data_IF_867073320369
#
_entry.id   IF_867073320369
#
_cell.length_a   1.000
_cell.length_b   1.000
_cell.length_c   1.000
_cell.angle_alpha   90.00
_cell.angle_beta   90.00
_cell.angle_gamma   90.00
#
_symmetry.space_group_name_H-M   'P 1'
#
loop_
_entity.id
_entity.type
_entity.pdbx_description
1 polymer ?
#
# COMPACT_ATOMS: atom_id res chain seq x y z
N UNK A 1 -30.46 6.75 -2.24
CA UNK A 1 -29.35 7.55 -2.36
C UNK A 1 -28.42 7.63 -1.11
N UNK A 2 -26.82 7.20 -0.93
CA UNK A 2 -26.18 7.34 -0.03
C UNK A 2 -25.66 8.38 0.36
N UNK A 3 -25.86 9.45 1.71
CA UNK A 3 -25.67 10.47 1.77
C UNK A 3 -24.27 10.53 2.59
N UNK A 4 -23.34 11.63 2.29
CA UNK A 4 -21.92 11.69 3.13
C UNK A 4 -22.24 11.30 4.69
N UNK A 5 -23.09 11.48 5.46
CA UNK A 5 -23.27 10.48 6.52
C UNK A 5 -23.08 9.36 6.61
N UNK A 6 -22.53 8.45 5.36
CA UNK A 6 -22.56 6.91 5.77
C UNK A 6 -21.03 6.82 5.54
N UNK A 7 -19.81 7.25 5.49
CA UNK A 7 -18.56 7.27 5.89
C UNK A 7 -18.32 6.95 7.21
N UNK A 8 -17.74 6.03 7.40
CA UNK A 8 -17.18 5.21 8.48
C UNK A 8 -15.84 6.24 9.15
N UNK A 9 -16.02 6.81 10.54
CA UNK A 9 -15.01 7.06 11.27
C UNK A 9 -14.01 5.99 11.43
N UNK A 10 -12.48 6.08 11.25
CA UNK A 10 -11.73 5.31 11.38
C UNK A 10 -11.06 5.03 12.93
N UNK A 11 -10.41 3.66 13.14
CA UNK A 11 -9.68 4.06 14.61
C UNK A 11 -10.03 4.21 15.65
N UNK A 12 -11.35 4.10 16.20
CA UNK A 12 -12.28 4.31 17.39
C UNK A 12 -12.23 5.53 17.29
N UNK A 13 -13.08 6.34 15.60
CA UNK A 13 -13.36 7.47 15.47
C UNK A 13 -12.56 9.12 16.08
N UNK A 14 -11.47 8.29 15.88
CA UNK A 14 -9.96 9.25 15.67
C UNK A 14 -9.66 9.86 14.56
N UNK A 15 -10.40 8.97 13.59
CA UNK A 15 -9.86 9.15 12.32
C UNK A 15 -11.27 9.51 10.95
N UNK A 16 -11.21 10.80 10.76
CA UNK A 16 -12.66 11.05 9.70
C UNK A 16 -12.03 11.07 8.67
N UNK A 17 -12.68 9.85 7.48
CA UNK A 17 -12.33 9.46 6.29
C UNK A 17 -11.75 10.87 5.24
N UNK A 18 -13.12 11.22 5.42
CA UNK A 18 -13.52 12.79 4.43
C UNK A 18 -12.98 13.58 5.14
N UNK A 19 -12.61 14.08 6.51
CA UNK A 19 -11.47 15.04 6.22
C UNK A 19 -10.20 14.63 5.65
N UNK A 20 -9.75 13.62 6.42
CA UNK A 20 -8.23 12.91 5.92
C UNK A 20 -7.81 12.69 4.80
N UNK A 21 -8.99 12.69 3.76
CA UNK A 21 -8.49 13.24 2.34
C UNK A 21 -7.83 14.19 1.98
N UNK A 22 -8.41 15.50 2.60
CA UNK A 22 -7.60 16.89 2.24
C UNK A 22 -6.68 17.27 3.38
N UNK A 23 -5.97 16.11 3.97
CA UNK A 23 -4.74 15.78 4.84
C UNK A 23 -3.37 16.61 4.26
N UNK A 24 -2.66 17.81 4.45
CA UNK A 24 -1.55 17.91 4.32
C UNK A 24 -0.51 17.18 4.82
N UNK A 25 0.87 17.33 4.21
CA UNK A 25 1.70 16.12 4.81
C UNK A 25 2.10 16.92 6.82
N UNK A 26 1.81 18.09 7.21
CA UNK A 26 1.66 18.43 8.52
C UNK A 26 0.64 17.66 9.44
N UNK A 27 -0.56 17.55 8.75
CA UNK A 27 -1.75 16.96 9.22
C UNK A 27 -1.35 15.03 9.26
N UNK A 28 -0.98 14.48 8.19
CA UNK A 28 -0.52 13.24 8.46
C UNK A 28 0.27 13.16 9.61
N UNK A 29 1.28 13.55 9.51
CA UNK A 29 2.81 13.63 10.42
C UNK A 29 2.03 13.09 11.95
N UNK A 30 0.95 14.63 12.37
CA UNK A 30 0.57 14.86 13.33
C UNK A 30 -0.55 13.61 13.96
N UNK A 31 -1.19 13.36 12.95
CA UNK A 31 -1.75 11.77 13.05
C UNK A 31 -0.94 10.64 13.17
N UNK A 32 0.16 10.32 12.49
CA UNK A 32 1.13 9.44 13.27
C UNK A 32 1.68 9.65 14.77
N UNK A 33 1.95 10.83 14.53
CA UNK A 33 2.41 11.18 16.00
C UNK A 33 1.62 11.15 17.35
N UNK A 34 0.22 11.78 16.87
CA UNK A 34 -0.66 10.98 18.07
C UNK A 34 -0.94 9.46 18.24
N UNK A 35 -0.93 8.49 17.38
CA UNK A 35 -1.05 7.38 17.13
C UNK A 35 0.21 6.53 18.02
N UNK A 36 1.31 7.22 17.78
CA UNK A 36 2.64 6.54 18.86
C UNK A 36 2.34 6.80 20.02
N UNK A 37 2.29 8.12 20.18
CA UNK A 37 1.91 8.73 22.03
C UNK A 37 0.68 7.77 22.16
N UNK A 38 -0.15 7.44 21.93
CA UNK A 38 -1.71 7.11 22.97
C UNK A 38 -1.97 6.22 21.93
N UNK A 39 -1.25 4.72 21.71
CA UNK A 39 -2.02 3.84 20.69
C UNK A 39 -3.07 3.03 20.46
N UNK A 40 -3.37 3.05 22.14
CA UNK A 40 -4.46 1.96 22.62
C UNK A 40 -5.94 3.40 22.42
N UNK A 41 -5.66 4.27 22.23
CA UNK A 41 -7.46 5.81 21.70
C UNK A 41 -7.57 4.88 20.57
N UNK A 42 -7.14 4.69 19.70
CA UNK A 42 -7.14 3.98 17.99
C UNK A 42 -7.89 2.90 18.10
N UNK A 43 -7.92 1.97 18.92
CA UNK A 43 -8.65 0.38 19.46
C UNK A 43 -10.19 0.46 19.65
N UNK A 44 -11.38 0.10 19.25
CA UNK A 44 -12.78 0.06 19.66
C UNK A 44 -12.14 -0.27 21.36
N UNK A 45 -11.42 -1.22 21.65
CA UNK A 45 -11.83 -2.23 22.69
C UNK A 45 -10.62 -2.47 23.48
N UNK A 46 -10.12 -2.81 24.63
CA UNK A 46 -9.06 -2.62 24.97
C UNK A 46 -8.18 -4.59 24.59
N UNK A 47 -9.45 -5.58 24.50
CA UNK A 47 -9.19 -6.58 23.75
C UNK A 47 -8.84 -6.40 22.34
N UNK A 48 -9.14 -5.65 21.99
CA UNK A 48 -8.50 -5.92 20.14
C UNK A 48 -7.08 -5.20 20.29
N UNK A 49 -6.87 -4.27 21.19
CA UNK A 49 -5.40 -3.64 21.60
C UNK A 49 -4.50 -4.48 21.90
N UNK A 50 -4.73 -5.98 23.13
CA UNK A 50 -4.28 -6.57 23.76
C UNK A 50 -3.80 -7.80 22.50
N UNK A 51 -5.57 -7.77 22.02
CA UNK A 51 -4.90 -8.66 20.46
C UNK A 51 -3.60 -8.59 19.64
N UNK A 52 -3.84 -7.46 19.54
CA UNK A 52 -2.48 -6.58 18.22
C UNK A 52 -1.00 -6.90 19.04
N UNK A 53 -1.04 -6.13 20.62
CA UNK A 53 -0.07 -6.21 21.08
C UNK A 53 0.52 -7.83 21.40
N UNK A 54 -0.15 -8.99 21.53
CA UNK A 54 -0.17 -9.79 21.38
C UNK A 54 0.83 -10.44 20.43
N UNK A 55 0.28 -10.28 19.05
CA UNK A 55 0.53 -10.86 17.73
C UNK A 55 2.04 -10.08 16.85
N UNK A 56 1.86 -8.56 17.43
CA UNK A 56 3.00 -7.36 17.23
C UNK A 56 4.20 -7.35 18.33
N UNK A 57 3.92 -7.69 19.42
CA UNK A 57 4.58 -7.46 20.57
C UNK A 57 4.75 -5.51 21.03
N UNK A 58 4.60 -5.31 22.14
CA UNK A 58 4.59 -4.03 22.56
C UNK A 58 4.63 -2.68 21.71
N UNK A 59 3.23 -2.50 21.22
CA UNK A 59 3.27 -1.67 19.90
C UNK A 59 3.61 -0.78 19.95
N UNK A 60 4.32 0.21 20.85
CA UNK A 60 4.73 1.54 21.35
C UNK A 60 5.92 1.56 20.78
N UNK A 61 7.07 0.76 20.18
CA UNK A 61 8.37 0.57 19.65
C UNK A 61 8.04 0.50 18.19
N UNK A 62 7.35 -0.24 17.85
CA UNK A 62 7.43 -0.38 16.44
C UNK A 62 6.56 0.51 15.52
N UNK A 63 5.62 0.95 16.46
CA UNK A 63 4.97 2.70 16.19
C UNK A 63 5.81 3.38 15.99
N UNK A 64 6.79 3.79 17.22
CA UNK A 64 7.88 4.75 16.96
C UNK A 64 8.32 4.70 15.59
N UNK A 65 9.37 3.42 15.19
CA UNK A 65 9.84 2.80 14.22
C UNK A 65 9.39 3.39 12.79
N UNK A 66 8.24 2.72 12.80
CA UNK A 66 7.60 3.10 11.69
C UNK A 66 7.45 4.14 11.07
N UNK A 67 7.04 4.80 12.17
CA UNK A 67 6.88 6.91 12.27
C UNK A 67 7.82 7.81 11.57
N UNK A 68 8.97 6.83 12.71
CA UNK A 68 10.57 7.53 12.02
C UNK A 68 10.78 6.81 10.73
N UNK A 69 11.39 5.83 10.19
CA UNK A 69 11.72 5.77 8.87
C UNK A 69 10.25 6.00 8.23
N UNK A 70 9.35 6.50 8.39
CA UNK A 70 8.01 7.26 7.41
C UNK A 70 8.89 8.47 6.82
N UNK A 71 9.28 9.27 7.97
CA UNK A 71 9.55 10.11 8.13
C UNK A 71 10.76 10.91 7.64
N UNK A 72 11.66 10.10 7.86
CA UNK A 72 12.59 10.29 7.25
C UNK A 72 13.02 9.93 5.87
N UNK A 73 12.44 8.59 4.88
CA UNK A 73 11.45 8.37 3.52
C UNK A 73 11.27 9.39 2.94
N UNK A 74 10.33 10.52 3.48
CA UNK A 74 9.57 11.18 3.10
C UNK A 74 10.09 12.94 2.37
N UNK A 75 9.72 13.59 1.29
CA UNK A 75 9.88 14.71 0.87
C UNK A 75 9.90 15.48 1.50
N UNK A 76 10.18 16.91 1.40
CA UNK A 76 11.33 17.53 0.80
C UNK A 76 12.59 16.66 1.62
N UNK A 77 12.93 16.84 3.03
CA UNK A 77 13.57 16.98 4.35
C UNK A 77 14.15 15.85 4.90
N UNK A 78 13.50 14.62 4.37
CA UNK A 78 13.73 13.41 4.90
C UNK A 78 15.20 12.86 5.19
N UNK A 79 15.74 12.33 5.79
CA UNK A 79 17.11 12.14 5.66
C UNK A 79 17.32 10.61 5.13
N UNK A 80 16.69 9.88 4.71
CA UNK A 80 16.80 8.81 4.32
C UNK A 80 16.49 9.18 2.21
N UNK A 81 15.30 10.26 2.45
CA UNK A 81 15.06 10.27 1.03
C UNK A 81 16.40 11.23 0.31
N UNK A 82 16.86 12.58 0.59
CA UNK A 82 18.23 13.15 0.64
C UNK A 82 18.97 12.26 0.69
N UNK A 83 18.93 10.47 1.22
CA UNK A 83 20.45 9.86 1.32
C UNK A 83 21.24 10.61 2.29
N UNK A 84 22.02 9.71 3.16
CA UNK A 84 23.05 9.56 4.26
C UNK A 84 24.14 9.83 3.96
N UNK A 85 24.27 9.77 2.81
CA UNK A 85 26.34 10.10 2.51
C UNK A 85 25.97 10.94 1.28
N UNK A 86 27.10 11.63 1.07
CA UNK A 86 28.02 12.59 -0.31
C UNK A 86 26.97 11.71 -1.47
N UNK A 87 26.80 12.20 -2.46
CA UNK A 87 26.90 11.34 -3.72
C UNK A 87 25.27 10.69 -3.65
N UNK A 88 24.47 10.64 -3.40
CA UNK A 88 23.20 10.10 -3.10
C UNK A 88 22.10 10.54 -3.68
N UNK A 89 22.03 11.49 -4.27
CA UNK A 89 21.14 11.93 -5.54
C UNK A 89 20.81 11.07 -6.96
N UNK A 90 19.78 10.85 -7.44
CA UNK A 90 18.55 12.27 -6.69
C UNK A 90 18.46 11.94 -5.86
N UNK A 91 17.65 12.70 -5.07
CA UNK A 91 16.74 12.32 -3.95
C UNK A 91 15.19 11.17 -4.87
N UNK A 92 15.11 10.64 -3.57
CA UNK A 92 13.62 9.71 -3.59
C UNK A 92 13.48 9.34 -2.69
N UNK A 93 12.14 8.94 -2.68
CA UNK A 93 11.48 7.79 -1.52
C UNK A 93 11.64 6.37 -0.99
N UNK A 94 12.72 5.93 -1.82
CA UNK A 94 13.58 4.74 -1.42
C UNK A 94 14.55 4.88 -0.57
N UNK A 95 14.88 3.39 0.63
CA UNK A 95 15.59 3.37 1.46
C UNK A 95 16.83 2.48 0.21
N UNK A 96 18.18 2.76 0.72
CA UNK A 96 18.96 2.49 -0.20
C UNK A 96 20.36 3.10 0.00
N UNK A 97 21.25 2.82 -0.10
CA UNK A 97 22.89 2.55 -0.23
C UNK A 97 23.74 2.73 -1.68
N UNK A 98 25.17 3.42 -1.49
CA UNK A 98 25.49 3.23 -2.51
C UNK A 98 26.03 1.97 -3.49
N UNK A 99 26.37 1.84 -4.28
CA UNK A 99 27.35 0.26 -4.82
C UNK A 99 27.70 0.85 -5.09
N UNK A 100 29.30 0.73 -4.26
CA UNK A 100 30.50 0.91 -4.50
C UNK A 100 31.31 0.59 -5.34
N UNK A 101 31.04 -0.90 -5.96
CA UNK A 101 31.60 -1.90 -6.01
C UNK A 101 31.27 -1.72 -7.91
N UNK A 102 30.21 -1.47 -8.67
CA UNK A 102 30.06 -2.13 -10.07
C UNK A 102 29.00 -0.70 -10.75
N UNK A 103 28.97 0.29 -9.96
CA UNK A 103 27.78 1.97 -10.62
C UNK A 103 28.39 2.36 -11.70
N UNK A 104 27.78 1.74 -12.40
CA UNK A 104 28.20 2.13 -13.69
C UNK A 104 26.36 2.84 -14.78
N UNK A 105 26.75 3.20 -16.19
CA UNK A 105 25.39 3.49 -16.52
C UNK A 105 24.51 2.46 -16.91
N UNK A 106 25.09 0.92 -16.85
CA UNK A 106 24.42 -0.42 -17.21
C UNK A 106 24.34 -1.13 -15.82
N UNK A 107 24.64 -0.18 -14.74
CA UNK A 107 24.34 -1.11 -13.93
C UNK A 107 23.84 0.18 -12.47
N UNK A 108 22.84 -0.82 -11.79
CA UNK A 108 22.50 0.18 -10.87
C UNK A 108 23.30 1.08 -9.79
N UNK A 109 23.52 2.42 -9.83
CA UNK A 109 24.20 2.78 -8.52
C UNK A 109 24.01 3.13 -7.21
N UNK A 110 22.48 2.77 -6.99
CA UNK A 110 22.04 1.77 -6.00
C UNK A 110 21.98 0.89 -5.16
N UNK A 111 22.40 0.06 -4.41
CA UNK A 111 21.68 -1.22 -3.89
C UNK A 111 20.26 -0.79 -2.79
N UNK A 112 19.67 -1.65 -2.71
CA UNK A 112 18.19 -1.51 -2.01
C UNK A 112 18.26 -1.95 -0.69
N UNK A 113 17.90 -0.86 0.00
CA UNK A 113 18.22 -1.10 1.57
C UNK A 113 16.83 -1.18 2.23
N UNK A 114 16.86 -1.63 3.72
CA UNK A 114 15.73 -2.25 4.22
C UNK A 114 15.65 -2.01 5.41
N UNK A 115 13.90 -1.36 5.69
CA UNK A 115 13.80 -1.16 7.45
C UNK A 115 13.20 -2.86 7.76
N UNK A 116 13.70 -3.76 8.87
CA UNK A 116 13.13 -4.94 9.15
C UNK A 116 12.16 -4.55 10.04
N UNK A 117 10.67 -4.78 9.90
CA UNK A 117 9.63 -5.04 11.11
C UNK A 117 8.86 -6.12 11.03
N UNK A 118 9.09 -6.71 11.62
CA UNK A 118 9.05 -8.29 12.26
C UNK A 118 9.61 -8.98 11.26
N UNK A 119 9.24 -9.86 10.45
CA UNK A 119 9.69 -10.95 9.62
C UNK A 119 9.59 -10.22 8.04
N UNK A 120 9.04 -9.04 8.13
CA UNK A 120 9.09 -8.52 6.81
C UNK A 120 9.72 -7.30 6.70
N UNK A 121 10.49 -7.05 5.61
CA UNK A 121 11.69 -5.87 5.30
C UNK A 121 10.64 -4.82 4.44
N UNK A 122 10.87 -3.35 4.43
CA UNK A 122 10.34 -2.43 3.86
C UNK A 122 11.26 -1.64 3.62
N UNK A 123 11.03 -0.91 2.14
CA UNK A 123 12.11 0.57 1.75
C UNK A 123 11.26 1.34 1.56
N UNK A 124 10.15 1.68 1.39
CA UNK A 124 9.33 3.18 0.46
C UNK A 124 8.31 3.52 1.75
N UNK A 125 8.35 4.56 2.23
CA UNK A 125 6.98 5.33 2.82
C UNK A 125 5.25 4.38 2.72
N UNK A 126 5.16 4.06 1.18
CA UNK A 126 3.75 3.79 1.04
C UNK A 126 3.78 2.42 1.52
N UNK A 127 4.65 1.22 1.37
CA UNK A 127 4.35 0.16 1.98
C UNK A 127 4.66 0.08 3.70
N UNK A 128 5.47 1.63 4.03
CA UNK A 128 5.08 1.33 5.33
C UNK A 128 4.00 2.35 6.35
N UNK A 129 3.46 2.95 5.42
CA UNK A 129 1.73 3.79 5.73
C UNK A 129 0.95 2.57 5.18
N UNK A 130 0.86 1.45 4.65
CA UNK A 130 0.04 0.40 4.89
C UNK A 130 -0.04 -0.34 6.02
N UNK A 131 1.51 -0.71 6.48
CA UNK A 131 2.04 -1.21 7.48
C UNK A 131 1.49 -0.60 8.83
N UNK A 132 1.26 0.43 8.59
CA UNK A 132 1.29 1.64 10.08
C UNK A 132 -0.18 1.19 10.15
N UNK A 133 -1.20 1.46 9.34
CA UNK A 133 -1.86 2.02 9.02
C UNK A 133 -2.78 0.48 9.48
N UNK A 134 -2.18 -1.01 9.53
CA UNK A 134 -2.72 -2.33 9.71
C UNK A 134 -2.70 -2.48 11.15
N UNK A 135 -1.06 -2.26 11.79
CA UNK A 135 -0.94 -2.35 13.19
C UNK A 135 -1.76 -1.59 14.11
N UNK A 136 -2.87 -0.17 13.62
CA UNK A 136 -2.64 0.86 15.17
C UNK A 136 -4.23 0.65 14.75
N UNK A 137 -5.03 -0.44 14.06
CA UNK A 137 -6.28 -1.19 14.21
C UNK A 137 -7.35 -1.65 13.43
N UNK A 138 -8.21 -2.04 14.07
CA UNK A 138 -9.44 -3.02 12.87
C UNK A 138 -10.42 -1.58 12.53
N UNK A 139 -10.83 -2.87 11.40
CA UNK A 139 -12.07 -1.54 10.66
C UNK A 139 -13.48 -1.68 11.38
N UNK A 140 -14.13 -0.67 11.41
CA UNK A 140 -14.81 -0.39 12.52
C UNK A 140 -16.14 -1.06 12.29
N UNK A 141 -16.70 -1.77 13.21
CA UNK A 141 -18.20 -2.98 12.90
C UNK A 141 -18.92 -3.00 12.08
N UNK A 142 -19.02 -1.91 11.80
CA UNK A 142 -20.26 -1.32 10.82
C UNK A 142 -19.31 -1.14 9.10
N UNK A 143 -18.06 -1.90 9.30
CA UNK A 143 -17.62 -1.26 7.96
C UNK A 143 -17.89 -2.33 6.65
N UNK A 144 -18.23 -1.41 5.79
CA UNK A 144 -18.52 -1.93 4.66
C UNK A 144 -17.60 -1.40 3.44
N UNK A 145 -17.38 -2.04 2.40
CA UNK A 145 -16.72 -1.72 0.85
C UNK A 145 -17.26 0.01 0.26
N UNK A 146 -18.12 0.06 0.90
CA UNK A 146 -18.89 1.26 0.43
C UNK A 146 -18.57 2.47 1.58
N UNK A 147 -18.86 1.60 2.99
CA UNK A 147 -18.51 2.39 3.89
C UNK A 147 -17.04 2.86 4.65
N UNK A 148 -16.16 1.75 4.15
CA UNK A 148 -14.86 2.34 4.93
C UNK A 148 -13.93 1.75 3.70
N UNK A 149 -14.06 0.90 3.00
CA UNK A 149 -13.07 -0.24 2.69
C UNK A 149 -12.47 1.10 1.21
N UNK A 150 -12.93 1.07 1.00
CA UNK A 150 -13.10 2.04 -0.77
C UNK A 150 -12.45 3.43 -0.26
N UNK A 151 -13.14 3.96 1.37
CA UNK A 151 -12.52 5.46 1.35
C UNK A 151 -11.45 5.35 2.03
N UNK A 152 -11.10 4.12 2.83
CA UNK A 152 -9.72 4.21 3.45
C UNK A 152 -8.78 4.18 2.52
N UNK A 153 -9.19 3.24 1.35
CA UNK A 153 -8.21 2.76 0.17
C UNK A 153 -7.75 4.11 -0.30
N UNK A 154 -9.02 5.25 -0.63
CA UNK A 154 -8.53 6.19 -1.56
C UNK A 154 -7.84 7.22 -0.79
N UNK A 155 -8.06 7.67 0.86
CA UNK A 155 -7.21 8.29 1.69
C UNK A 155 -5.83 7.88 1.55
N UNK A 156 -5.65 6.46 1.92
CA UNK A 156 -3.92 6.16 1.74
C UNK A 156 -3.88 6.28 0.20
N UNK A 157 -4.07 6.24 -0.46
CA UNK A 157 -3.46 6.81 -1.90
C UNK A 157 -3.30 7.88 -1.94
N UNK A 158 -4.25 8.88 -1.35
CA UNK A 158 -3.73 10.42 -1.41
C UNK A 158 -2.80 10.47 -0.22
N UNK A 159 -2.46 9.99 0.67
CA UNK A 159 -1.51 10.39 1.33
C UNK A 159 -0.09 10.20 1.22
N UNK A 160 -0.88 8.50 -0.08
CA UNK A 160 1.06 8.34 -0.52
C UNK A 160 1.64 9.63 -1.61
N UNK A 161 0.55 10.22 -1.95
CA UNK A 161 0.86 11.35 -3.33
C UNK A 161 1.40 12.22 -2.36
N UNK A 162 0.85 12.62 -1.30
CA UNK A 162 1.28 13.77 -0.37
C UNK A 162 2.44 13.36 0.39
N UNK A 163 3.09 12.57 0.84
CA UNK A 163 4.08 12.00 1.46
C UNK A 163 5.29 12.07 0.38
N UNK A 164 5.14 11.71 -1.03
CA UNK A 164 6.13 11.43 -2.31
C UNK A 164 5.53 12.02 -3.02
N UNK A 165 5.60 13.98 -3.27
CA UNK A 165 5.49 15.15 -3.62
C UNK A 165 6.09 14.95 -5.13
N UNK A 166 5.73 15.58 -5.83
CA UNK A 166 6.80 15.52 -7.34
C UNK A 166 7.21 16.81 -7.24
N UNK A 167 8.97 16.45 -6.91
CA UNK A 167 9.99 17.38 -6.49
C UNK A 167 11.11 17.48 -7.17
N UNK A 168 10.62 18.17 -8.90
CA UNK A 168 11.36 18.08 -9.71
C UNK A 168 12.01 16.90 -10.51
N UNK A 169 12.24 15.97 -9.77
CA UNK A 169 12.34 14.29 -10.43
C UNK A 169 10.89 13.45 -10.62
N UNK A 170 11.06 13.05 -11.68
CA UNK A 170 8.93 12.15 -11.78
C UNK A 170 9.52 11.30 -10.76
N UNK A 171 9.06 11.02 -9.48
CA UNK A 171 8.97 10.09 -8.50
C UNK A 171 7.94 8.87 -8.90
N UNK A 172 8.43 7.88 -8.90
CA UNK A 172 7.09 7.28 -8.92
C UNK A 172 6.02 6.74 -8.43
N UNK A 173 4.84 6.92 -8.67
CA UNK A 173 3.51 6.56 -7.61
C UNK A 173 3.16 5.40 -7.97
N UNK A 174 2.36 4.70 -6.85
CA UNK A 174 1.57 3.65 -7.27
C UNK A 174 0.57 3.72 -8.03
N UNK A 175 0.90 2.91 -9.12
CA UNK A 175 -0.21 3.01 -10.52
C UNK A 175 -1.39 1.56 -9.96
N UNK A 176 -1.70 0.84 -8.98
CA UNK A 176 -2.74 0.45 -8.47
C UNK A 176 -2.44 0.40 -6.54
N UNK A 177 -3.70 0.87 -6.15
CA UNK A 177 -3.89 1.28 -4.96
C UNK A 177 -4.57 -0.40 -4.28
N UNK A 178 -4.87 -1.05 -3.32
CA UNK A 178 -5.21 -2.00 -2.55
C UNK A 178 -5.88 -2.28 -1.29
N UNK A 179 -6.95 -2.34 -0.64
CA UNK A 179 -7.39 -2.95 0.25
C UNK A 179 -7.59 -4.19 0.22
N UNK A 180 -7.01 -5.41 1.36
CA UNK A 180 -7.53 -6.42 1.70
C UNK A 180 -8.06 -6.40 2.89
N UNK A 181 -9.31 -7.33 3.33
CA UNK A 181 -9.57 -7.63 4.86
C UNK A 181 -10.24 -8.97 4.72
N UNK A 182 -10.14 -9.28 5.88
CA UNK A 182 -10.98 -10.41 6.72
C UNK A 182 -11.65 -10.03 7.85
N UNK A 183 -13.11 -10.24 7.82
CA UNK A 183 -13.75 -10.36 9.25
C UNK A 183 -12.98 -11.68 10.33
N UNK A 184 -12.79 -10.98 11.46
CA UNK A 184 -12.87 -12.00 12.27
C UNK A 184 -13.81 -12.15 13.20
N UNK A 185 -13.79 -13.99 13.69
CA UNK A 185 -14.94 -14.42 14.04
C UNK A 185 -15.46 -13.32 15.47
N UNK A 186 -16.39 -12.91 15.39
CA UNK A 186 -17.27 -12.07 16.46
C UNK A 186 -16.99 -10.59 16.82
N UNK A 187 -15.83 -10.18 15.48
CA UNK A 187 -15.76 -8.82 15.53
C UNK A 187 -15.01 -8.34 14.61
N UNK A 188 -14.24 -6.79 14.72
CA UNK A 188 -14.23 -5.69 13.81
C UNK A 188 -13.20 -6.25 12.41
N UNK A 189 -12.78 -6.24 11.58
CA UNK A 189 -12.38 -6.87 10.72
C UNK A 189 -10.60 -6.19 10.65
N UNK A 190 -10.10 -7.41 10.23
CA UNK A 190 -8.64 -6.89 9.67
C UNK A 190 -8.56 -6.10 8.86
N UNK A 191 -7.57 -5.14 8.21
CA UNK A 191 -7.56 -4.53 6.49
C UNK A 191 -6.36 -4.34 6.65
N UNK A 192 -5.49 -4.54 5.71
CA UNK A 192 -4.16 -3.99 5.11
C UNK A 192 -4.52 -3.32 3.67
N UNK A 193 -3.83 -2.40 3.72
CA UNK A 193 -3.71 -1.49 2.62
C UNK A 193 -2.27 -1.74 1.97
N UNK A 194 -2.05 -1.64 0.28
CA UNK A 194 -0.98 -1.68 -0.26
C UNK A 194 -0.92 -0.70 -1.64
N UNK A 195 -0.16 -0.51 -2.02
CA UNK A 195 0.39 0.20 -3.28
C UNK A 195 1.53 -0.79 -4.06
N UNK A 196 0.91 -1.24 -5.46
CA UNK A 196 2.03 -1.19 -6.58
C UNK A 196 3.41 -0.46 -6.79
N UNK A 197 4.57 -1.22 -6.63
CA UNK A 197 6.15 -0.88 -6.41
C UNK A 197 5.70 0.51 -6.99
N UNK A 198 6.52 1.82 -6.40
CA UNK A 198 6.93 2.97 -5.97
C UNK A 198 7.95 3.65 -5.66
N UNK A 199 8.00 4.79 -5.78
CA UNK A 199 9.12 5.29 -4.66
C UNK A 199 9.82 6.30 -5.14
N UNK A 200 10.55 5.50 -6.39
CA UNK A 200 12.02 5.96 -6.63
C UNK A 200 11.78 6.81 -7.98
N UNK A 201 13.14 7.52 -7.96
CA UNK A 201 13.01 8.65 -9.11
C UNK A 201 13.61 8.12 -10.51
N UNK A 202 12.41 8.31 -11.36
CA UNK A 202 12.40 7.69 -13.09
C UNK A 202 12.63 8.51 -13.77
N UNK A 203 13.24 9.88 -13.21
CA UNK A 203 13.36 10.87 -14.26
C UNK A 203 15.04 11.33 -13.54
N UNK A 204 16.51 11.46 -14.11
CA UNK A 204 17.27 12.41 -13.50
C UNK A 204 17.45 13.17 -13.87
N UNK A 205 17.07 14.82 -13.68
CA UNK A 205 16.53 16.08 -14.64
C UNK A 205 18.28 16.44 -14.36
N UNK A 206 19.29 16.26 -13.65
CA UNK A 206 20.36 16.77 -13.20
C UNK A 206 21.30 15.35 -12.13
N UNK A 207 22.53 15.48 -12.42
CA UNK A 207 23.86 14.78 -11.80
C UNK A 207 23.60 12.88 -12.99
N UNK A 208 25.12 12.25 -12.17
CA UNK A 208 24.50 11.49 -12.78
C UNK A 208 24.01 10.33 -12.60
N UNK A 209 23.41 9.60 -13.69
CA UNK A 209 22.86 8.66 -13.98
C UNK A 209 22.69 7.36 -12.63
N UNK A 210 20.99 6.87 -12.17
CA UNK A 210 21.06 6.18 -11.69
C UNK A 210 21.45 4.49 -12.11
N UNK A 211 21.52 4.75 -13.42
CA UNK A 211 21.86 3.45 -14.06
C UNK A 211 20.43 2.75 -14.43
N UNK A 212 20.50 2.07 -15.46
CA UNK A 212 19.65 1.51 -16.28
C UNK A 212 18.72 0.48 -15.60
N UNK A 213 19.75 -0.58 -14.79
CA UNK A 213 19.03 -1.79 -13.83
C UNK A 213 18.84 -0.70 -12.28
N UNK A 214 18.15 0.34 -11.76
CA UNK A 214 17.49 0.87 -10.76
C UNK A 214 16.11 -0.01 -10.28
N UNK A 215 15.46 0.15 -11.43
CA UNK A 215 13.72 -0.32 -11.36
C UNK A 215 14.03 -1.72 -11.03
N UNK A 216 14.41 -2.61 -12.22
CA UNK A 216 14.68 -4.15 -12.10
C UNK A 216 15.40 -4.11 -10.21
N UNK A 217 16.35 -3.46 -10.19
CA UNK A 217 16.50 -3.87 -8.53
C UNK A 217 15.39 -3.84 -7.71
N UNK A 218 14.49 -2.87 -7.75
CA UNK A 218 13.73 -3.11 -6.65
C UNK A 218 12.46 -3.46 -7.11
N UNK A 219 12.44 -4.15 -8.55
CA UNK A 219 10.97 -5.20 -8.70
C UNK A 219 12.17 -6.47 -8.22
N UNK A 220 13.16 -6.77 -8.09
CA UNK A 220 13.43 -7.87 -7.32
C UNK A 220 13.90 -8.06 -6.11
N UNK A 221 14.06 -7.25 -5.94
CA UNK A 221 13.47 -6.97 -4.05
C UNK A 221 12.13 -7.18 -3.36
N UNK A 222 11.44 -6.71 -3.97
CA UNK A 222 9.80 -6.95 -4.26
C UNK A 222 9.23 -8.25 -4.54
N UNK A 223 10.13 -8.73 -5.34
CA UNK A 223 9.57 -10.35 -5.73
C UNK A 223 10.14 -11.43 -4.78
N UNK A 224 11.24 -10.69 -4.39
CA UNK A 224 12.12 -11.83 -3.12
C UNK A 224 11.10 -11.93 -1.97
N UNK A 225 10.14 -10.81 -1.58
CA UNK A 225 9.33 -11.25 -0.68
C UNK A 225 8.42 -11.81 -0.79
N UNK A 226 7.90 -12.61 -1.80
CA UNK A 226 6.63 -13.64 -2.15
C UNK A 226 7.35 -14.80 -2.77
N UNK A 227 9.26 -14.81 -2.73
CA UNK A 227 9.66 -15.69 -3.63
C UNK A 227 10.07 -16.99 -2.91
N UNK A 228 9.54 -17.42 -1.51
CA UNK A 228 9.68 -18.24 -1.00
C UNK A 228 7.81 -19.36 -1.27
N UNK A 229 7.11 -18.39 -1.67
CA UNK A 229 5.95 -19.24 -2.07
C UNK A 229 5.14 -19.41 -3.28
N UNK A 230 6.32 -18.78 -4.32
CA UNK A 230 6.15 -19.16 -5.82
C UNK A 230 6.88 -20.10 -5.95
N UNK A 231 5.94 -21.52 -6.71
CA UNK A 231 5.95 -22.35 -7.27
C UNK A 231 6.73 -22.21 -8.75
N UNK A 232 7.62 -23.21 -8.91
CA UNK A 232 7.82 -23.43 -10.56
C UNK A 232 6.78 -23.87 -11.01
N UNK A 233 6.62 -23.43 -12.05
CA UNK A 233 8.02 -22.84 -13.28
C UNK A 233 7.92 -21.72 -13.04
N UNK A 234 7.43 -20.57 -12.07
CA UNK A 234 7.64 -19.10 -11.93
C UNK A 234 8.83 -18.66 -11.43
N UNK A 235 9.15 -17.46 -11.91
CA UNK A 235 10.70 -16.57 -11.11
C UNK A 235 10.76 -15.71 -11.57
N UNK A 236 11.62 -14.61 -10.89
CA UNK A 236 11.67 -13.06 -11.24
C UNK A 236 11.52 -12.90 -12.93
N UNK A 237 11.84 -13.79 -13.90
CA UNK A 237 11.41 -13.18 -15.34
C UNK A 237 10.36 -13.68 -15.76
N UNK A 238 9.72 -15.06 -14.85
CA UNK A 238 8.70 -15.65 -15.25
C UNK A 238 7.81 -15.57 -14.49
N UNK A 239 6.06 -15.02 -15.37
CA UNK A 239 5.01 -14.94 -14.50
C UNK A 239 4.00 -14.82 -14.97
N UNK A 240 2.72 -15.59 -14.92
CA UNK A 240 2.03 -15.75 -15.49
C UNK A 240 1.48 -15.39 -17.38
N UNK A 241 1.99 -13.94 -17.60
CA UNK A 241 1.53 -13.94 -18.60
C UNK A 241 2.83 -12.85 -19.65
N UNK A 242 4.05 -13.43 -18.98
CA UNK A 242 5.19 -13.08 -18.91
C UNK A 242 6.65 -14.22 -18.77
N UNK A 243 7.37 -13.73 -19.86
CA UNK A 243 8.25 -14.86 -20.16
C UNK A 243 9.34 -14.68 -21.29
N UNK A 244 10.63 -14.94 -20.87
CA UNK A 244 11.49 -14.06 -21.32
C UNK A 244 11.84 -13.77 -23.08
N UNK A 245 10.84 -14.64 -23.98
CA UNK A 245 10.69 -14.28 -25.25
C UNK A 245 9.10 -13.81 -25.57
N UNK A 246 8.67 -13.08 -24.29
CA UNK A 246 7.69 -12.41 -24.18
C UNK A 246 7.54 -11.41 -22.97
N UNK A 247 8.59 -10.25 -22.38
CA UNK A 247 8.65 -9.50 -21.93
C UNK A 247 7.69 -8.47 -21.44
N UNK A 248 6.75 -8.64 -22.28
CA UNK A 248 5.71 -7.75 -21.84
C UNK A 248 4.43 -7.79 -20.34
N UNK A 249 4.11 -7.58 -19.54
CA UNK A 249 3.15 -7.68 -18.39
C UNK A 249 4.09 -7.41 -17.60
N UNK A 250 3.52 -7.55 -15.65
CA UNK A 250 3.80 -7.35 -14.47
C UNK A 250 4.47 -8.47 -14.03
N UNK A 251 5.82 -8.09 -13.44
CA UNK A 251 6.65 -9.38 -12.65
C UNK A 251 5.80 -9.25 -11.13
N UNK A 252 5.61 -10.79 -10.69
CA UNK A 252 4.99 -11.36 -9.35
C UNK A 252 5.47 -10.29 -8.54
N UNK A 253 4.76 -10.15 -7.52
CA UNK A 253 5.19 -9.03 -6.39
C UNK A 253 5.69 -7.59 -6.72
N UNK A 254 5.41 -7.13 -7.40
CA UNK A 254 4.97 -5.75 -8.13
C UNK A 254 3.63 -5.45 -7.75
N UNK A 255 2.53 -6.19 -7.55
CA UNK A 255 1.40 -5.46 -7.63
C UNK A 255 1.01 -4.82 -6.47
N UNK A 256 -0.21 -4.36 -6.01
CA UNK A 256 -0.51 -3.53 -4.84
C UNK A 256 -0.80 -4.44 -3.82
N UNK A 257 -1.42 -6.09 -4.32
CA UNK A 257 -1.67 -7.27 -3.21
C UNK A 257 -0.30 -7.49 -2.40
N UNK A 258 0.71 -7.14 -2.75
CA UNK A 258 1.97 -7.97 -2.12
C UNK A 258 2.56 -8.03 -0.55
N UNK A 259 2.18 -6.87 -0.18
CA UNK A 259 2.07 -6.93 1.32
C UNK A 259 0.96 -7.04 1.80
N UNK A 260 -0.31 -6.61 1.81
CA UNK A 260 -1.28 -7.11 1.81
C UNK A 260 -1.64 -8.85 1.80
N UNK A 261 -1.32 -9.40 0.92
CA UNK A 261 -1.24 -11.28 0.77
C UNK A 261 -0.25 -11.34 1.92
N UNK A 262 1.05 -11.17 2.02
CA UNK A 262 2.09 -11.31 3.01
C UNK A 262 1.97 -11.36 4.16
N UNK A 263 0.86 -10.87 4.85
CA UNK A 263 0.23 -10.12 6.18
C UNK A 263 -0.91 -11.33 6.90
N UNK A 264 -1.98 -10.95 5.67
CA UNK A 264 -3.52 -11.71 5.65
C UNK A 264 -3.83 -12.97 5.52
N UNK A 265 -2.43 -13.50 4.41
CA UNK A 265 -2.41 -14.83 3.75
C UNK A 265 -1.62 -15.46 4.41
N UNK A 266 -1.28 -15.37 5.20
CA UNK A 266 -0.27 -16.07 6.27
C UNK A 266 -0.60 -17.38 6.63
N UNK A 267 -2.11 -17.33 7.28
CA UNK A 267 -3.15 -18.35 7.56
C UNK A 267 -3.99 -18.93 6.24
N UNK A 268 -3.68 -20.35 5.70
CA UNK A 268 -4.43 -20.78 4.26
C UNK A 268 -5.70 -21.14 5.21
N UNK A 269 -5.91 -20.90 5.97
CA UNK A 269 -7.96 -21.34 6.53
C UNK A 269 -8.17 -19.86 6.55
N UNK A 270 -7.51 -18.79 6.87
CA UNK A 270 -8.04 -17.67 6.81
C UNK A 270 -8.05 -17.34 5.30
N UNK A 271 -7.40 -17.18 4.46
CA UNK A 271 -7.08 -16.33 3.06
C UNK A 271 -8.53 -16.80 2.44
N UNK A 272 -9.10 -17.88 2.65
CA UNK A 272 -10.31 -17.99 2.09
C UNK A 272 -11.55 -17.19 2.53
N UNK A 273 -11.28 -16.84 3.37
CA UNK A 273 -12.28 -15.44 4.30
C UNK A 273 -11.51 -14.44 3.57
N UNK A 274 -10.60 -13.86 3.23
CA UNK A 274 -9.78 -12.73 2.92
C UNK A 274 -11.14 -11.96 1.33
N UNK A 275 -11.48 -11.27 1.33
CA UNK A 275 -11.70 -9.65 0.31
C UNK A 275 -10.63 -8.79 0.24
N UNK A 276 -11.06 -8.12 -1.21
CA UNK A 276 -10.00 -7.21 -1.31
C UNK A 276 -10.89 -6.32 -3.07
N UNK A 277 -10.63 -5.02 -2.62
CA UNK A 277 -10.57 -4.01 -3.71
C UNK A 277 -9.60 -3.73 -4.30
N UNK A 278 -8.87 -3.44 -5.39
CA UNK A 278 -8.32 -2.56 -5.98
C UNK A 278 -8.31 -1.41 -6.87
N UNK A 279 -8.49 -0.26 -6.56
CA UNK A 279 -8.08 1.20 -7.66
C UNK A 279 -7.28 1.41 -8.20
N UNK A 280 -7.80 1.84 -9.09
CA UNK A 280 -6.36 3.05 -10.05
C UNK A 280 -5.99 3.99 -9.49
N UNK A 281 -4.66 4.05 -9.14
CA UNK A 281 -4.07 5.96 -8.60
C UNK A 281 -4.41 6.80 -9.20
N UNK A 282 -4.82 6.66 -10.30
CA UNK A 282 -6.04 7.71 -11.04
C UNK A 282 -6.75 8.56 -10.15
N UNK A 283 -7.09 7.86 -8.95
CA UNK A 283 -8.05 8.60 -8.39
C UNK A 283 -7.35 9.61 -6.86
N UNK A 284 -6.25 9.11 -6.47
CA UNK A 284 -5.84 10.13 -5.96
C UNK A 284 -4.92 10.99 -6.26
N UNK A 285 -4.85 11.26 -8.03
CA UNK A 285 -4.07 12.50 -8.48
C UNK A 285 -5.02 13.51 -8.63
N UNK A 286 -6.53 12.94 -8.83
CA UNK A 286 -7.27 13.80 -9.38
C UNK A 286 -7.93 15.24 -8.47
N UNK A 287 -7.24 16.13 -8.32
CA UNK A 287 -7.24 17.10 -7.33
C UNK A 287 -9.20 17.63 -7.75
N UNK A 288 -9.56 17.58 -9.08
CA UNK A 288 -11.00 17.92 -9.06
C UNK A 288 -11.81 17.03 -8.47
N UNK A 289 -11.76 15.96 -7.62
CA UNK A 289 -12.33 14.85 -7.06
C UNK A 289 -11.86 15.60 -5.69
N UNK A 290 -13.15 16.13 -5.20
CA UNK A 290 -13.97 16.80 -4.08
C UNK A 290 -14.02 15.77 -2.87
N UNK A 291 -13.92 15.60 -1.79
CA UNK A 291 -14.97 14.99 -0.43
C UNK A 291 -16.52 14.58 -1.27
N UNK A 292 -16.80 15.37 -1.86
CA UNK A 292 -18.17 15.81 -2.28
C UNK A 292 -18.33 14.36 -3.66
N UNK A 293 -17.31 14.91 -4.08
CA UNK A 293 -17.52 13.98 -5.72
C UNK A 293 -17.49 12.68 -5.69
N UNK A 294 -16.10 12.24 -5.02
CA UNK A 294 -16.05 10.97 -3.95
C UNK A 294 -16.70 10.11 -3.28
N UNK A 295 -17.35 10.91 -2.58
CA UNK A 295 -18.32 9.96 -1.35
C UNK A 295 -19.65 10.56 -1.72
N UNK A 296 -20.28 11.58 -2.09
CA UNK A 296 -21.56 11.88 -2.24
C UNK A 296 -22.26 11.83 -3.80
N UNK A 297 -21.77 11.82 -4.38
CA UNK A 297 -21.67 11.85 -6.17
C UNK A 297 -21.38 10.12 -6.42
N UNK A 298 -20.64 9.46 -5.61
CA UNK A 298 -20.30 8.07 -5.96
C UNK A 298 -19.03 7.74 -7.32
N UNK A 299 -18.46 9.32 -7.52
CA UNK A 299 -17.80 9.07 -8.37
C UNK A 299 -16.93 7.25 -8.82
N UNK A 300 -16.09 7.42 -7.63
CA UNK A 300 -15.32 5.67 -7.59
C UNK A 300 -16.55 4.80 -8.36
N UNK A 301 -17.51 4.75 -8.14
CA UNK A 301 -18.69 3.58 -8.77
C UNK A 301 -19.36 4.26 -10.08
N UNK A 302 -18.94 5.46 -10.60
CA UNK A 302 -19.06 5.72 -11.92
C UNK A 302 -18.85 4.43 -12.95
N UNK A 303 -19.63 4.42 -13.92
CA UNK A 303 -18.95 2.95 -15.07
C UNK A 303 -18.81 4.05 -15.95
N UNK A 304 -18.04 2.88 -16.79
CA UNK A 304 -17.47 2.95 -17.79
C UNK A 304 -18.25 2.38 -18.74
N UNK A 305 -18.13 2.23 -20.60
CA UNK A 305 -19.09 2.29 -21.52
C UNK A 305 -19.30 0.62 -21.54
N UNK A 306 -17.92 -0.16 -20.58
CA UNK A 306 -18.34 -1.63 -20.30
C UNK A 306 -18.81 -1.96 -18.84
N UNK A 307 -19.49 -0.90 -18.61
CA UNK A 307 -20.35 -1.03 -16.98
C UNK A 307 -19.51 -1.34 -16.16
N UNK A 308 -18.18 -1.13 -16.47
CA UNK A 308 -17.33 -1.61 -15.57
C UNK A 308 -17.02 -0.16 -14.15
N UNK A 309 -16.77 -0.29 -13.17
CA UNK A 309 -16.56 1.26 -12.10
C UNK A 309 -15.42 1.31 -12.86
N UNK A 310 -15.22 2.81 -13.08
CA UNK A 310 -14.04 3.65 -13.67
C UNK A 310 -12.81 2.92 -12.93
N UNK A 311 -13.39 3.36 -11.61
CA UNK A 311 -11.87 4.14 -10.40
C UNK A 311 -11.07 1.94 -10.09
N UNK A 312 -11.81 1.37 -10.86
CA UNK A 312 -11.55 -0.32 -9.91
C UNK A 312 -10.81 -1.39 -10.92
N UNK A 313 -9.98 -1.82 -10.07
CA UNK A 313 -9.15 -2.83 -11.11
C UNK A 313 -9.61 -4.20 -10.67
N UNK A 314 -9.84 -5.27 -11.26
CA UNK A 314 -9.94 -6.24 -10.84
C UNK A 314 -8.38 -7.28 -10.65
N UNK A 315 -8.10 -8.45 -9.92
CA UNK A 315 -6.85 -8.90 -10.07
C UNK A 315 -6.37 -9.22 -11.07
N UNK A 316 -5.37 -8.62 -11.37
CA UNK A 316 -4.09 -9.41 -12.56
C UNK A 316 -3.63 -10.36 -12.75
N UNK A 317 -3.68 -10.99 -13.37
CA UNK A 317 -3.26 -12.83 -14.15
C UNK A 317 -2.17 -13.37 -12.73
N UNK A 318 -1.16 -12.53 -12.48
CA UNK A 318 -0.19 -12.78 -11.22
C UNK A 318 -0.90 -12.73 -9.94
N UNK A 319 -1.98 -11.59 -9.50
CA UNK A 319 -2.71 -11.42 -8.27
C UNK A 319 -3.67 -12.39 -8.39
N UNK A 320 -4.50 -12.91 -9.01
CA UNK A 320 -5.32 -14.15 -9.43
C UNK A 320 -4.65 -15.19 -9.35
N UNK A 321 -3.31 -15.69 -9.23
CA UNK A 321 -2.24 -16.82 -8.95
C UNK A 321 -2.05 -16.95 -7.59
N UNK A 322 -2.10 -15.50 -7.27
CA UNK A 322 -1.45 -15.75 -5.82
C UNK A 322 -2.23 -15.53 -4.83
N UNK A 323 -3.47 -15.22 -4.85
CA UNK A 323 -4.78 -15.81 -4.19
C UNK A 323 -4.68 -16.88 -4.05
N UNK A 324 -4.80 -18.14 -5.40
CA UNK A 324 -4.75 -19.20 -5.79
C UNK A 324 -3.86 -20.10 -4.97
N UNK A 325 -2.38 -19.39 -4.86
CA UNK A 325 -1.24 -20.43 -4.53
C UNK A 325 -1.73 -20.07 -2.92
N UNK A 326 -2.04 -19.11 -2.10
CA UNK A 326 -2.46 -18.88 -0.91
C UNK A 326 -3.49 -19.83 -0.40
N UNK A 327 -4.78 -20.52 -1.37
CA UNK A 327 -5.93 -20.91 -1.65
C UNK A 327 -6.94 -20.41 -0.69
N UNK A 328 -6.88 -18.45 -1.49
CA UNK A 328 -7.81 -17.91 -1.50
C UNK A 328 -9.10 -18.16 -2.26
N UNK A 329 -10.15 -17.46 -2.49
CA UNK A 329 -10.95 -17.29 -3.28
C UNK A 329 -11.20 -16.19 -4.32
N UNK A 330 -10.60 -16.21 -4.95
CA UNK A 330 -10.28 -15.05 -6.57
C UNK A 330 -12.14 -14.16 -6.53
N UNK A 331 -13.28 -15.21 -6.29
CA UNK A 331 -14.84 -14.26 -6.58
C UNK A 331 -14.44 -12.92 -5.16
N UNK A 332 -13.71 -13.17 -4.14
CA UNK A 332 -13.86 -12.07 -3.36
C UNK A 332 -12.85 -11.44 -3.33
N UNK A 333 -12.59 -10.97 -4.47
CA UNK A 333 -11.68 -9.99 -5.50
C UNK A 333 -12.07 -9.38 -6.75
N UNK A 334 -13.42 -9.73 -7.24
CA UNK A 334 -14.36 -9.49 -8.00
C UNK A 334 -14.72 -8.32 -7.82
N UNK A 335 -14.80 -7.15 -9.21
CA UNK A 335 -15.56 -6.01 -9.69
C UNK A 335 -16.98 -6.68 -9.19
N UNK A 336 -17.24 -7.62 -9.35
CA UNK A 336 -18.88 -7.93 -10.05
C UNK A 336 -19.72 -7.24 -8.22
N UNK A 337 -20.80 -6.49 -9.16
CA UNK A 337 -21.72 -5.39 -8.35
C UNK A 337 -22.03 -5.78 -7.21
N UNK A 338 -22.47 -7.14 -7.70
CA UNK A 338 -23.53 -8.52 -6.41
C UNK A 338 -22.75 -8.14 -4.95
N UNK A 339 -20.78 -8.18 -5.20
CA UNK A 339 -20.37 -8.36 -3.73
C UNK A 339 -19.91 -6.97 -3.73
N UNK A 340 -20.46 -5.78 -4.08
CA UNK A 340 -19.90 -4.50 -3.50
C UNK A 340 -21.25 -3.81 -3.18
N UNK A 341 -22.14 -4.50 -3.41
CA UNK A 341 -23.54 -4.54 -2.70
C UNK A 341 -23.06 -4.96 -1.41
N UNK A 342 -23.33 -4.49 -0.39
CA UNK A 342 -23.79 -5.36 0.89
C UNK A 342 -25.30 -6.54 0.58
N UNK A 343 -25.01 -7.43 0.81
CA UNK A 343 -26.56 -8.14 1.37
C UNK A 343 -27.12 -6.92 2.52
N UNK A 344 -28.66 -6.81 1.82
CA UNK A 344 -29.77 -5.48 2.51
C UNK A 344 -29.73 -6.00 4.21
#
# INVERSE_FOLDING_TARGET
>A
MASPENVDLAFNGNLNLLKAWNFKKDDIFDFLDRVVNDPKAYFESEADFQDRSRRLGELSAPLKDLRTHIFDLCAPDGADFKGRVANMNPDQNTYRSLNTDKADKKNSKFLVEYHQHADTSYWNPHDLLGLFLWVIGFAPATASARRFYIPMTAVYGRWCRVLSPFAGSDISFPAALQCTWRTRDGGASEFFLGGSLAGWATKVTSGPPVGKKWPDKLRLARYERIGGVIPAPYSFDVSVLRTPTYPAGTRFGNCAETYPFLELFSDAARAKQCHGISLESKIAYDETLTEYKMYREQKVFLRGEDNLPVAFKPPCANCQKLIGIFQGDVNNFSVEIGNITDPD
#
